data_IF_167746829508
#
_entry.id   IF_167746829508
#
_cell.length_a   1.000
_cell.length_b   1.000
_cell.length_c   1.000
_cell.angle_alpha   90.00
_cell.angle_beta   90.00
_cell.angle_gamma   90.00
#
_symmetry.space_group_name_H-M   'P 1'
#
loop_
_entity.id
_entity.type
_entity.pdbx_description
1 polymer ?
#
# COMPACT_ATOMS: atom_id res chain seq x y z
N UNK A 1 -15.21 24.53 -18.88
CA UNK A 1 -15.45 23.65 -17.78
C UNK A 1 -16.02 22.35 -18.04
N UNK A 2 -15.61 21.15 -18.27
CA UNK A 2 -15.92 19.65 -17.97
C UNK A 2 -15.41 19.12 -16.89
N UNK A 3 -16.72 19.27 -15.90
CA UNK A 3 -17.69 17.95 -15.71
C UNK A 3 -17.05 16.59 -15.28
N UNK A 4 -17.02 16.66 -14.12
CA UNK A 4 -17.92 15.29 -13.25
C UNK A 4 -17.20 13.66 -13.85
N UNK A 5 -16.02 14.12 -13.26
CA UNK A 5 -15.49 12.12 -12.94
C UNK A 5 -16.49 10.89 -13.60
N UNK A 6 -16.00 10.53 -14.68
CA UNK A 6 -16.36 9.01 -14.80
C UNK A 6 -15.50 7.99 -13.81
N UNK A 7 -16.01 7.98 -12.38
CA UNK A 7 -15.95 6.94 -11.98
C UNK A 7 -16.57 6.10 -12.42
N UNK A 8 -16.37 5.06 -13.59
CA UNK A 8 -16.57 3.78 -13.83
C UNK A 8 -16.75 2.40 -13.10
N UNK A 9 -17.67 2.53 -12.10
CA UNK A 9 -18.66 1.37 -12.30
C UNK A 9 -16.90 0.08 -11.53
N UNK A 10 -17.11 -0.20 -10.23
CA UNK A 10 -16.17 -1.26 -9.61
C UNK A 10 -16.81 -1.45 -8.78
N UNK A 11 -17.76 -2.56 -8.12
CA UNK A 11 -19.01 -3.24 -7.80
C UNK A 11 -18.06 -3.60 -6.35
N UNK A 12 -19.57 -3.15 -5.46
CA UNK A 12 -18.40 -3.59 -3.89
C UNK A 12 -18.87 -4.90 -3.75
N UNK A 13 -19.28 -5.95 -4.50
CA UNK A 13 -19.55 -7.30 -4.41
C UNK A 13 -18.54 -8.18 -5.34
N UNK A 14 -17.86 -8.73 -3.71
CA UNK A 14 -17.17 -9.99 -4.31
C UNK A 14 -15.56 -9.82 -3.59
N UNK A 15 -15.10 -10.10 -2.55
CA UNK A 15 -14.11 -10.90 -2.26
C UNK A 15 -14.14 -11.89 -3.14
N UNK A 16 -13.44 -11.96 -4.18
CA UNK A 16 -13.36 -13.29 -5.60
C UNK A 16 -12.23 -12.69 -6.05
N UNK A 17 -11.25 -13.43 -5.84
CA UNK A 17 -9.99 -13.78 -6.74
C UNK A 17 -9.34 -12.53 -7.69
N UNK A 18 -9.16 -11.41 -7.37
CA UNK A 18 -8.15 -10.30 -8.26
C UNK A 18 -7.38 -10.42 -6.88
N UNK A 19 -6.34 -10.93 -6.74
CA UNK A 19 -5.32 -10.38 -6.06
C UNK A 19 -4.24 -9.55 -6.78
N UNK A 20 -4.88 -8.29 -6.67
CA UNK A 20 -3.91 -6.96 -6.91
C UNK A 20 -2.87 -7.09 -5.56
N UNK A 21 -1.76 -8.16 -5.79
CA UNK A 21 -0.81 -7.76 -4.84
C UNK A 21 0.14 -7.04 -5.00
N UNK A 22 -0.20 -5.56 -4.35
CA UNK A 22 0.31 -4.13 -4.03
C UNK A 22 1.54 -4.52 -3.54
N UNK A 23 2.45 -5.30 -3.45
CA UNK A 23 3.88 -5.79 -2.69
C UNK A 23 4.95 -6.52 -3.29
N UNK A 24 5.55 -5.99 -4.12
CA UNK A 24 7.13 -6.45 -4.36
C UNK A 24 8.39 -6.09 -3.30
N UNK A 25 7.65 -5.92 -1.74
CA UNK A 25 8.37 -5.59 -1.13
C UNK A 25 9.51 -6.56 -1.06
N UNK A 26 9.72 -7.71 -1.36
CA UNK A 26 10.51 -8.86 -1.30
C UNK A 26 11.95 -8.51 -1.88
N UNK A 27 11.88 -7.66 -2.60
CA UNK A 27 13.02 -7.49 -3.49
C UNK A 27 13.47 -6.23 -3.39
N UNK A 28 13.02 -4.77 -3.14
CA UNK A 28 13.62 -3.29 -3.31
C UNK A 28 13.44 -2.74 -1.62
N UNK A 29 13.05 -3.42 -0.76
CA UNK A 29 13.41 -2.53 0.49
C UNK A 29 14.79 -3.11 0.92
N UNK A 30 15.10 -4.56 0.29
CA UNK A 30 16.60 -4.81 0.93
C UNK A 30 16.22 -5.63 2.38
N UNK A 31 15.15 -5.37 3.20
CA UNK A 31 14.62 -5.91 4.81
C UNK A 31 14.10 -6.95 4.71
N UNK A 32 14.27 -7.86 5.46
CA UNK A 32 13.70 -9.34 6.17
C UNK A 32 13.74 -9.12 7.64
N UNK A 33 12.87 -10.13 8.06
CA UNK A 33 13.25 -10.25 9.74
C UNK A 33 14.59 -10.52 10.43
N UNK A 34 15.49 -11.78 9.35
CA UNK A 34 17.04 -11.42 9.65
C UNK A 34 17.31 -10.10 8.96
N UNK A 35 16.93 -9.43 8.27
CA UNK A 35 18.20 -8.10 8.42
C UNK A 35 18.10 -8.08 6.09
N UNK A 36 19.14 -7.85 5.79
CA UNK A 36 18.95 -7.46 4.47
C UNK A 36 19.11 -8.49 3.58
N UNK A 37 17.92 -8.47 3.01
CA UNK A 37 17.99 -9.55 2.12
C UNK A 37 18.90 -10.27 0.94
N UNK A 38 19.79 -9.78 0.41
CA UNK A 38 20.42 -9.59 -0.59
C UNK A 38 21.34 -11.41 -0.07
N UNK A 39 21.15 -11.40 0.45
CA UNK A 39 22.15 -12.56 1.11
C UNK A 39 21.65 -14.22 0.73
N UNK A 40 20.24 -13.77 0.89
CA UNK A 40 19.51 -15.13 0.13
C UNK A 40 18.11 -14.70 -0.21
N UNK A 41 17.79 -13.75 -0.74
CA UNK A 41 16.78 -13.72 -2.16
C UNK A 41 17.66 -12.87 -2.61
N UNK A 42 17.72 -13.44 -3.57
CA UNK A 42 18.45 -12.99 -5.38
C UNK A 42 17.48 -13.07 -6.54
N UNK A 43 16.19 -13.09 -5.69
CA UNK A 43 15.56 -13.27 -7.20
C UNK A 43 14.87 -12.22 -7.55
N UNK A 44 14.09 -12.02 -8.90
CA UNK A 44 14.02 -10.79 -9.55
C UNK A 44 12.27 -10.83 -9.86
N UNK A 45 11.26 -10.96 -8.86
CA UNK A 45 9.89 -11.22 -8.70
C UNK A 45 9.79 -10.36 -9.72
N UNK A 46 9.87 -9.42 -10.33
CA UNK A 46 9.26 -8.68 -11.54
C UNK A 46 9.46 -9.48 -12.81
N UNK A 47 10.77 -9.85 -12.78
CA UNK A 47 11.27 -11.06 -13.88
C UNK A 47 10.23 -12.26 -14.01
N UNK A 48 9.90 -12.65 -12.76
CA UNK A 48 9.75 -14.16 -12.45
C UNK A 48 8.07 -14.17 -13.03
N UNK A 49 7.19 -12.52 -12.84
CA UNK A 49 5.87 -12.76 -13.08
C UNK A 49 5.66 -12.47 -13.88
N UNK A 50 6.31 -11.38 -15.25
CA UNK A 50 6.29 -11.67 -16.19
C UNK A 50 6.29 -12.76 -16.97
N UNK A 51 7.62 -13.60 -16.40
CA UNK A 51 7.44 -14.91 -17.14
C UNK A 51 5.90 -15.38 -16.82
N UNK A 52 5.20 -16.00 -15.90
CA UNK A 52 4.00 -16.29 -15.62
C UNK A 52 2.90 -15.58 -16.51
N UNK A 53 3.38 -14.36 -17.18
CA UNK A 53 2.51 -13.71 -17.91
C UNK A 53 1.57 -12.20 -17.34
N UNK A 54 2.06 -11.90 -16.08
CA UNK A 54 1.29 -10.94 -15.40
C UNK A 54 1.90 -9.53 -16.06
N UNK A 55 1.03 -8.58 -16.12
CA UNK A 55 1.65 -7.19 -16.33
C UNK A 55 1.86 -6.97 -15.26
N UNK A 56 3.30 -6.02 -15.15
CA UNK A 56 4.09 -5.68 -14.16
C UNK A 56 4.52 -4.12 -14.48
N UNK A 57 3.92 -3.67 -13.46
CA UNK A 57 4.30 -2.09 -13.14
C UNK A 57 5.80 -2.11 -12.15
N UNK A 58 6.80 -1.58 -13.18
CA UNK A 58 7.56 -1.34 -12.11
C UNK A 58 8.20 -0.05 -11.40
N UNK A 59 9.14 0.89 -10.80
CA UNK A 59 9.42 2.20 -10.03
C UNK A 59 8.29 3.05 -9.19
N UNK A 60 7.06 1.52 -9.06
CA UNK A 60 6.29 2.84 -8.05
C UNK A 60 6.71 3.43 -7.00
N UNK A 61 6.75 4.65 -6.56
CA UNK A 61 7.15 4.95 -4.85
C UNK A 61 5.91 5.31 -4.53
N UNK A 62 6.00 3.93 -3.52
CA UNK A 62 5.25 3.54 -2.80
C UNK A 62 4.83 4.79 -1.49
N UNK A 63 5.37 5.69 -1.24
CA UNK A 63 4.90 6.79 -0.36
C UNK A 63 4.95 8.01 -1.13
N UNK A 64 4.05 7.91 -2.72
CA UNK A 64 3.56 9.11 -3.53
C UNK A 64 2.31 8.67 -3.96
N UNK A 65 1.33 9.07 -3.29
CA UNK A 65 -0.14 8.67 -3.87
C UNK A 65 -0.30 8.87 -5.10
N UNK A 66 0.04 10.01 -5.74
CA UNK A 66 0.19 10.62 -7.13
C UNK A 66 0.60 9.07 -8.57
N UNK A 67 2.34 9.14 -7.76
CA UNK A 67 2.72 7.90 -8.66
C UNK A 67 1.26 6.35 -8.08
N UNK A 68 1.40 6.01 -7.04
CA UNK A 68 0.54 5.19 -6.99
C UNK A 68 -1.02 5.02 -7.83
N UNK A 69 -1.57 5.53 -7.69
CA UNK A 69 -2.78 6.07 -8.40
C UNK A 69 -2.42 5.82 -9.83
N UNK A 70 -1.45 6.52 -10.38
CA UNK A 70 -1.23 6.54 -12.04
C UNK A 70 -1.00 5.02 -12.06
N UNK A 71 -0.13 4.65 -11.09
CA UNK A 71 -0.09 2.82 -11.29
C UNK A 71 -1.22 2.17 -11.54
N UNK A 72 -1.95 2.08 -10.80
CA UNK A 72 -3.57 1.33 -10.42
C UNK A 72 -4.46 1.91 -11.07
N UNK A 73 -4.15 3.14 -12.10
CA UNK A 73 -4.88 3.35 -13.69
C UNK A 73 -4.51 2.80 -14.65
N UNK A 74 -2.77 2.42 -14.67
CA UNK A 74 -2.42 1.52 -16.06
C UNK A 74 -2.83 -0.05 -15.46
N UNK A 75 -2.98 -0.40 -14.33
CA UNK A 75 -3.42 -1.37 -13.92
C UNK A 75 -4.46 -1.94 -14.86
N UNK A 76 -5.32 -0.96 -14.68
CA UNK A 76 -7.11 -1.22 -15.14
C UNK A 76 -6.75 -1.14 -16.49
N UNK A 77 -5.74 -0.62 -17.01
CA UNK A 77 -6.27 -1.06 -19.03
C UNK A 77 -6.29 -1.99 -19.41
N UNK A 78 -5.32 -3.10 -18.59
CA UNK A 78 -5.41 -4.40 -18.54
C UNK A 78 -6.26 -5.34 -17.93
N UNK A 79 -7.24 -5.72 -18.74
CA UNK A 79 -8.24 -6.73 -17.85
C UNK A 79 -8.01 -8.01 -18.51
N UNK A 80 -7.15 -8.70 -19.34
CA UNK A 80 -7.30 -9.99 -19.50
C UNK A 80 -5.54 -10.89 -18.85
N UNK A 81 -5.07 -10.10 -18.08
CA UNK A 81 -4.36 -10.82 -17.21
C UNK A 81 -4.03 -10.06 -16.09
N UNK A 82 -3.47 -10.81 -14.74
CA UNK A 82 -3.54 -10.28 -13.68
C UNK A 82 -2.30 -9.20 -13.95
N UNK A 83 -2.47 -8.41 -12.85
CA UNK A 83 -0.93 -7.20 -12.35
C UNK A 83 -0.41 -7.04 -11.39
N UNK A 84 0.42 -6.80 -10.86
CA UNK A 84 1.52 -7.07 -9.85
C UNK A 84 2.32 -5.13 -10.27
N UNK A 85 1.95 -4.65 -9.23
CA UNK A 85 2.79 -3.66 -8.88
C UNK A 85 4.11 -3.40 -7.91
N UNK A 86 5.07 -3.05 -8.62
CA UNK A 86 6.21 -3.24 -7.63
C UNK A 86 6.40 -1.54 -6.68
N UNK A 87 5.82 -1.54 -5.80
CA UNK A 87 5.65 -0.58 -4.89
C UNK A 87 7.09 -0.31 -3.94
N UNK A 88 8.09 0.65 -4.56
CA UNK A 88 9.25 0.78 -3.20
C UNK A 88 9.00 1.43 -2.44
N UNK A 89 8.74 0.98 -0.83
CA UNK A 89 8.89 1.68 0.22
C UNK A 89 9.66 1.67 1.25
N UNK A 90 9.73 2.21 2.64
CA UNK A 90 11.27 2.25 3.10
C UNK A 90 10.48 1.90 4.67
N UNK A 91 10.78 0.61 5.12
CA UNK A 91 10.18 -0.09 6.45
C UNK A 91 10.41 1.16 7.30
N UNK A 92 8.87 0.76 8.39
CA UNK A 92 9.46 2.01 9.34
C UNK A 92 9.73 3.26 8.83
N UNK A 93 9.10 3.57 7.58
CA UNK A 93 8.94 5.09 7.03
C UNK A 93 8.68 6.35 8.52
N UNK A 94 9.33 7.32 8.59
CA UNK A 94 8.94 8.49 9.77
C UNK A 94 9.94 8.17 10.95
N UNK A 95 10.24 6.82 11.10
CA UNK A 95 10.84 6.60 12.47
C UNK A 95 12.60 7.48 12.39
N UNK A 96 13.19 8.01 12.83
CA UNK A 96 14.58 8.78 12.60
C UNK A 96 15.53 7.85 12.69
N UNK A 97 15.24 6.85 13.66
CA UNK A 97 16.45 5.89 14.04
C UNK A 97 16.15 4.36 13.47
N UNK A 98 14.98 4.44 13.39
CA UNK A 98 14.57 2.60 12.94
C UNK A 98 13.98 2.80 11.34
N UNK A 99 13.93 3.65 10.93
CA UNK A 99 13.54 3.54 9.10
C UNK A 99 14.60 2.86 8.55
N UNK A 100 13.98 2.03 7.52
CA UNK A 100 15.14 1.27 6.96
C UNK A 100 15.95 0.48 7.67
N UNK A 101 15.02 -0.40 9.04
CA UNK A 101 16.06 -1.59 9.64
C UNK A 101 14.91 -2.44 10.05
N UNK A 102 15.92 -3.36 9.95
CA UNK A 102 15.04 -4.84 10.46
C UNK A 102 14.50 -4.52 12.02
N UNK A 103 15.18 -3.59 13.05
CA UNK A 103 14.77 -3.26 14.01
C UNK A 103 13.14 -2.80 14.26
N UNK A 104 12.41 -2.38 13.00
CA UNK A 104 11.38 -1.83 12.91
C UNK A 104 10.41 -2.64 12.53
N UNK A 105 10.74 -4.18 11.98
CA UNK A 105 9.86 -5.14 11.51
C UNK A 105 9.16 -5.54 12.75
N UNK A 106 9.91 -6.63 14.11
CA UNK A 106 9.67 -7.47 14.97
C UNK A 106 8.89 -6.72 16.27
N UNK A 107 9.53 -5.67 16.95
CA UNK A 107 9.14 -5.11 17.83
C UNK A 107 8.44 -3.90 18.16
N UNK A 108 7.78 -3.55 18.95
CA UNK A 108 7.24 -2.22 18.83
C UNK A 108 8.84 -1.44 19.18
N UNK A 109 8.61 0.05 18.54
CA UNK A 109 9.62 1.29 18.13
C UNK A 109 10.12 1.69 20.05
N UNK A 110 8.98 1.60 20.65
CA UNK A 110 9.30 2.38 22.00
C UNK A 110 9.04 3.46 22.16
N UNK A 111 8.79 4.08 23.28
CA UNK A 111 7.60 5.37 23.58
C UNK A 111 8.73 6.42 22.92
N UNK A 112 10.09 6.53 23.49
CA UNK A 112 10.68 7.47 22.88
C UNK A 112 11.00 8.10 21.38
N UNK A 113 10.87 6.24 20.41
CA UNK A 113 10.70 6.42 19.25
C UNK A 113 9.34 6.61 18.29
N UNK A 114 8.53 6.48 19.21
CA UNK A 114 7.12 6.86 18.75
C UNK A 114 6.84 8.43 18.95
N UNK A 115 7.38 9.08 20.14
CA UNK A 115 7.44 10.43 19.90
C UNK A 115 7.93 11.13 18.73
N UNK A 116 9.55 10.65 18.33
CA UNK A 116 10.49 11.35 17.39
C UNK A 116 9.32 11.21 15.83
N UNK A 117 9.15 9.78 15.70
CA UNK A 117 8.01 9.56 14.88
C UNK A 117 7.17 10.39 14.47
N UNK A 118 5.66 11.16 15.45
CA UNK A 118 5.36 11.94 15.33
C UNK A 118 5.73 13.09 15.42
N UNK A 119 6.21 13.26 15.96
CA UNK A 119 6.93 14.93 15.59
C UNK A 119 7.78 14.99 13.61
N UNK A 120 8.16 14.21 13.60
CA UNK A 120 8.63 13.68 11.81
C UNK A 120 7.44 13.54 11.06
N UNK A 121 6.23 13.37 11.47
CA UNK A 121 5.11 13.45 10.56
C UNK A 121 4.20 14.12 10.59
N UNK A 122 4.49 15.04 11.43
CA UNK A 122 3.17 16.25 12.17
C UNK A 122 2.37 15.21 12.25
N UNK A 123 2.26 14.29 13.29
CA UNK A 123 0.97 14.23 13.82
C UNK A 123 0.83 14.11 15.17
N UNK A 124 -0.11 15.42 15.66
CA UNK A 124 0.26 16.40 16.96
C UNK A 124 -1.35 14.96 18.00
N UNK A 125 -1.51 14.72 17.14
CA UNK A 125 -2.44 13.32 17.96
C UNK A 125 -2.40 12.38 19.04
N UNK A 126 -2.86 12.06 20.37
CA UNK A 126 -2.49 11.02 21.80
C UNK A 126 -2.66 9.85 20.41
N UNK A 127 -2.36 8.73 21.03
CA UNK A 127 -2.38 7.05 20.99
C UNK A 127 -3.90 6.94 21.21
N UNK A 128 -4.12 6.24 19.82
CA UNK A 128 -5.63 5.81 19.69
C UNK A 128 -6.55 6.76 19.83
N UNK A 129 -5.95 8.24 19.01
CA UNK A 129 -6.75 9.53 18.71
C UNK A 129 -6.96 9.32 16.92
N UNK A 130 -7.95 9.79 16.98
CA UNK A 130 -8.09 9.74 15.04
C UNK A 130 -8.97 10.90 15.07
N UNK A 131 -8.30 12.03 14.05
CA UNK A 131 -9.68 13.32 13.97
C UNK A 131 -10.77 12.69 12.80
N UNK A 132 -11.72 13.99 13.60
CA UNK A 132 -12.86 13.34 12.79
C UNK A 132 -12.91 13.79 11.64
N UNK A 133 -11.76 14.50 10.78
CA UNK A 133 -11.79 14.36 9.52
C UNK A 133 -11.75 13.12 8.71
N UNK A 134 -10.74 12.92 9.02
CA UNK A 134 -9.61 11.45 8.68
C UNK A 134 -11.02 9.83 9.38
N UNK A 135 -11.85 10.82 9.92
CA UNK A 135 -12.74 9.44 10.55
C UNK A 135 -13.67 9.24 9.48
N UNK A 136 -14.23 10.62 9.06
CA UNK A 136 -15.27 10.78 8.32
C UNK A 136 -15.10 10.30 6.83
N UNK A 137 -13.55 10.77 6.35
CA UNK A 137 -13.04 10.64 5.20
C UNK A 137 -13.39 8.90 4.78
N UNK A 138 -13.04 8.33 6.28
CA UNK A 138 -12.50 6.89 6.31
C UNK A 138 -13.84 5.96 6.25
N UNK A 139 -14.92 6.13 6.49
CA UNK A 139 -16.21 5.91 7.14
C UNK A 139 -16.63 5.36 6.09
N UNK A 140 -16.96 4.09 6.08
CA UNK A 140 -17.59 3.95 4.61
C UNK A 140 -19.41 2.77 5.50
N UNK A 141 -19.89 3.15 6.33
CA UNK A 141 -20.69 2.61 6.91
C UNK A 141 -22.03 3.08 6.38
N UNK A 142 -22.42 3.83 5.47
CA UNK A 142 -23.94 3.73 4.98
C UNK A 142 -23.26 3.17 3.73
N UNK A 143 -22.48 3.21 3.04
CA UNK A 143 -21.58 3.19 1.45
C UNK A 143 -22.22 1.37 1.68
N UNK A 144 -21.44 0.71 2.76
CA UNK A 144 -21.68 -0.52 3.28
C UNK A 144 -22.86 -1.22 3.30
N UNK A 145 -23.75 -0.36 4.14
CA UNK A 145 -25.16 -0.74 4.42
C UNK A 145 -25.99 -0.71 3.29
N UNK A 146 -25.69 0.51 1.75
CA UNK A 146 -26.91 0.58 0.95
C UNK A 146 -26.33 -0.57 0.49
N UNK A 147 -25.18 -1.02 -0.01
CA UNK A 147 -24.74 -2.24 -0.58
C UNK A 147 -25.15 -3.91 -0.58
N UNK A 148 -24.89 -4.06 1.04
CA UNK A 148 -25.69 -5.19 1.68
C UNK A 148 -26.91 -5.31 1.28
N UNK A 149 -27.43 -4.34 1.26
CA UNK A 149 -29.35 -4.32 1.43
C UNK A 149 -29.30 -3.96 0.13
N UNK A 150 -29.01 -3.59 -1.51
CA UNK A 150 -29.01 -3.81 -2.72
C UNK A 150 -28.16 -5.44 -2.90
N UNK A 151 -28.26 -6.51 -2.12
CA UNK A 151 -27.77 -7.48 -2.64
C UNK A 151 -28.85 -8.33 -2.44
N UNK A 152 -29.80 -7.87 -1.60
CA UNK A 152 -31.42 -8.13 -1.43
C UNK A 152 -32.24 -8.75 -2.62
#
# INVERSE_FOLDING_TARGET
MPDGRRFARGVLTGWNTRPWQTDCDLGQQGISIDGEVDAWFTDNPAQRFRAYGWQVIEDVDGHDADSIATALEQAGEDSSRPTLLCCRTVIGWGSPNKQGRASSHGAPLGQDEVALVRETIDWPHAPFEVPEEITAAWCAREVGAAREAALV
#
